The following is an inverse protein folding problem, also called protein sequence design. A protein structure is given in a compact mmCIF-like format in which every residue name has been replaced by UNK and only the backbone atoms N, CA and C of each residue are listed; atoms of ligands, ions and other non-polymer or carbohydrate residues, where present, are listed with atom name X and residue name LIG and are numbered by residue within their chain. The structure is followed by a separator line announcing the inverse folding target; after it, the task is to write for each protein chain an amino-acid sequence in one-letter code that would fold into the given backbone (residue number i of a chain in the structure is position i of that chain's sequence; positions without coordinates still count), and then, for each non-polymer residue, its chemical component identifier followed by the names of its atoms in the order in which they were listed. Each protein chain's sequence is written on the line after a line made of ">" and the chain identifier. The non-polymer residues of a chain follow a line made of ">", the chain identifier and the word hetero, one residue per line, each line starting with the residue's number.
data_IF_537361852316
#
_entry.id   IF_537361852316
#
_cell.length_a   1.000
_cell.length_b   1.000
_cell.length_c   1.000
_cell.angle_alpha   90.00
_cell.angle_beta   90.00
_cell.angle_gamma   90.00
#
_symmetry.space_group_name_H-M   'P 1'
#
loop_
_entity.id
_entity.type
_entity.pdbx_description
1 polymer ?
#
# COMPACT_ATOMS: atom_id res chain seq x y z
N UNK A 1 14.74 -2.59 1.54
CA UNK A 1 15.32 -2.41 2.20
C UNK A 1 15.30 -0.71 1.47
N UNK A 2 15.37 0.00 1.88
CA UNK A 2 14.98 0.55 1.55
C UNK A 2 15.23 1.66 1.75
N UNK A 3 16.62 1.43 1.53
CA UNK A 3 17.75 2.22 1.72
C UNK A 3 17.79 3.48 1.23
N UNK A 4 16.52 3.91 0.81
CA UNK A 4 16.67 5.42 0.81
C UNK A 4 16.06 5.97 1.95
N UNK A 5 15.60 5.16 2.46
CA UNK A 5 15.20 5.72 3.76
C UNK A 5 13.28 6.32 3.41
N UNK A 6 12.62 5.98 2.50
CA UNK A 6 12.19 6.94 1.77
C UNK A 6 10.59 6.65 2.97
N UNK A 7 9.80 7.59 3.49
CA UNK A 7 8.86 7.28 4.16
C UNK A 7 7.47 6.74 3.53
N UNK A 8 7.32 7.67 2.09
CA UNK A 8 5.49 7.64 1.70
C UNK A 8 6.41 6.75 0.09
N UNK A 9 5.50 6.23 -0.54
CA UNK A 9 5.50 5.48 -1.49
C UNK A 9 4.16 6.10 -2.51
N UNK A 10 4.81 6.38 -3.88
CA UNK A 10 3.61 6.54 -4.90
C UNK A 10 2.76 5.63 -4.65
N UNK A 11 1.57 5.94 -5.45
CA UNK A 11 0.80 4.89 -5.80
C UNK A 11 0.85 3.77 -6.59
N UNK A 12 1.68 3.99 -7.78
CA UNK A 12 2.03 2.86 -8.27
C UNK A 12 3.48 2.20 -7.91
N UNK A 13 4.11 2.95 -6.92
CA UNK A 13 4.96 1.83 -6.18
C UNK A 13 4.44 1.16 -5.20
N UNK A 14 3.13 1.82 -4.63
CA UNK A 14 2.90 0.77 -3.76
C UNK A 14 1.85 -0.17 -4.55
N UNK A 15 1.59 -0.07 -6.08
CA UNK A 15 0.49 -1.42 -6.58
C UNK A 15 1.90 -2.40 -6.81
N UNK A 16 2.99 -1.62 -7.22
CA UNK A 16 4.46 -2.89 -7.75
C UNK A 16 4.73 -3.63 -6.08
N UNK A 17 4.76 -2.82 -4.85
CA UNK A 17 5.16 -3.68 -4.05
C UNK A 17 3.70 -4.75 -3.84
N UNK A 18 2.72 -4.54 -3.95
CA UNK A 18 1.04 -4.85 -3.57
C UNK A 18 1.03 -6.27 -4.51
N UNK A 19 1.76 -6.13 -5.77
CA UNK A 19 1.61 -7.03 -7.08
C UNK A 19 0.19 -6.90 -7.66
N UNK A 20 -0.62 -5.68 -7.67
CA UNK A 20 -1.49 -5.58 -8.60
C UNK A 20 -1.34 -4.29 -9.47
N UNK A 21 -2.00 -4.14 -10.02
CA UNK A 21 -2.20 -3.23 -11.16
C UNK A 21 -2.12 -1.53 -10.74
N UNK A 22 -1.82 -0.69 -11.13
CA UNK A 22 -2.49 0.75 -10.49
C UNK A 22 -3.68 1.10 -10.74
N UNK A 23 -4.39 0.98 -11.26
CA UNK A 23 -5.63 1.15 -11.90
C UNK A 23 -5.97 0.48 -10.27
N UNK A 24 -6.05 -0.93 -9.93
CA UNK A 24 -6.75 -1.39 -8.92
C UNK A 24 -5.84 -0.60 -7.73
N UNK A 25 -4.52 -0.23 -7.43
CA UNK A 25 -4.01 0.65 -6.59
C UNK A 25 -5.26 2.08 -5.99
N UNK A 26 -5.42 2.54 -7.33
CA UNK A 26 -6.47 3.80 -7.25
C UNK A 26 -7.90 3.72 -6.61
N UNK A 27 -8.46 2.63 -7.11
CA UNK A 27 -9.37 2.19 -6.93
C UNK A 27 -9.14 2.00 -5.21
N UNK A 28 -8.45 1.05 -4.71
CA UNK A 28 -8.37 0.98 -3.58
C UNK A 28 -8.32 2.32 -2.08
N UNK A 29 -7.39 3.26 -2.98
CA UNK A 29 -7.52 4.46 -2.68
C UNK A 29 -8.71 5.12 -2.14
N UNK A 30 -9.18 5.27 -3.23
CA UNK A 30 -10.54 5.58 -3.35
C UNK A 30 -11.89 5.04 -2.75
N UNK A 31 -11.53 4.00 -2.19
CA UNK A 31 -12.59 3.01 -1.49
C UNK A 31 -12.07 3.37 0.36
N UNK A 32 -10.97 4.10 0.24
CA UNK A 32 -10.60 4.21 1.70
C UNK A 32 -9.23 2.40 2.08
N UNK A 33 -9.88 1.80 0.57
CA UNK A 33 -8.70 0.06 1.99
C UNK A 33 -7.57 0.47 1.71
N UNK A 34 -6.93 1.15 1.00
CA UNK A 34 -5.49 1.04 1.09
C UNK A 34 -5.18 2.44 1.42
N UNK A 35 -4.38 2.32 2.63
CA UNK A 35 -4.06 3.81 3.35
C UNK A 35 -3.50 4.86 2.70
N UNK A 36 -4.00 6.12 2.27
CA UNK A 36 -3.09 7.32 1.51
C UNK A 36 -3.10 8.14 2.14
N UNK A 37 -2.19 9.37 1.69
CA UNK A 37 -2.02 10.70 2.18
C UNK A 37 -1.98 11.75 0.78
N UNK A 38 -2.76 12.90 1.05
CA UNK A 38 -2.78 13.49 0.78
C UNK A 38 -1.98 14.98 0.54
N UNK A 39 -0.59 14.93 0.06
CA UNK A 39 -0.08 16.05 0.17
C UNK A 39 0.02 16.99 -1.29
N UNK A 40 -0.73 18.12 -1.21
CA UNK A 40 -0.83 19.10 -1.89
C UNK A 40 -1.71 18.15 -2.70
N UNK A 41 -1.01 18.29 -4.67
CA UNK A 41 -1.88 17.44 -5.11
C UNK A 41 -1.52 15.99 -5.66
N UNK A 42 -0.44 15.75 -4.57
CA UNK A 42 -0.32 14.44 -4.51
C UNK A 42 -0.80 13.25 -3.40
N UNK A 43 -0.97 11.90 -4.38
CA UNK A 43 -1.65 11.31 -3.00
C UNK A 43 -0.83 10.18 -2.49
N UNK A 44 -0.25 9.72 -2.21
CA UNK A 44 1.35 8.90 -1.52
C UNK A 44 0.48 8.18 -0.50
N UNK A 45 1.21 6.65 -0.20
CA UNK A 45 1.12 5.83 0.72
C UNK A 45 2.26 5.85 1.70
N UNK A 46 1.80 6.11 3.03
CA UNK A 46 2.75 5.72 3.46
C UNK A 46 3.36 4.60 3.83
N UNK A 47 4.48 4.80 3.70
CA UNK A 47 4.91 3.16 3.93
C UNK A 47 4.68 2.43 4.99
N UNK A 48 5.08 3.36 6.50
CA UNK A 48 4.92 2.21 7.34
C UNK A 48 2.85 1.87 7.41
N UNK A 49 2.53 2.38 7.36
CA UNK A 49 0.58 1.73 6.93
C UNK A 49 0.69 1.02 6.18
N UNK A 50 1.51 0.97 5.18
CA UNK A 50 0.73 -0.12 3.68
C UNK A 50 1.54 -1.51 4.55
N UNK A 51 2.92 -1.13 5.46
CA UNK A 51 3.71 -2.10 6.11
C UNK A 51 2.71 -2.88 7.23
N UNK A 52 1.83 -1.96 8.08
CA UNK A 52 0.84 -2.66 8.87
C UNK A 52 -0.15 -3.35 8.40
N UNK A 53 -0.74 -2.64 7.02
CA UNK A 53 -2.13 -2.79 6.45
C UNK A 53 -1.60 -4.72 6.06
N UNK A 54 -0.55 -4.72 5.65
CA UNK A 54 0.00 -6.22 5.43
C UNK A 54 0.28 -7.22 6.67
N UNK A 55 0.94 -6.66 7.78
CA UNK A 55 1.11 -7.41 8.78
C UNK A 55 -0.51 -7.87 9.15
N UNK A 56 -1.54 -7.18 9.57
CA UNK A 56 -2.72 -7.77 9.95
C UNK A 56 -3.48 -8.56 8.52
N UNK A 57 -3.44 -8.39 7.36
CA UNK A 57 -3.87 -8.90 6.51
C UNK A 57 -2.90 -10.66 6.52
N UNK A 58 -2.18 -10.52 7.01
CA UNK A 58 -1.05 -11.58 6.73
C UNK A 58 -1.48 -13.01 8.25
N UNK A 59 -2.15 -12.03 8.96
CA UNK A 59 -1.90 -12.31 10.70
C UNK A 59 -2.73 -13.78 9.99
N UNK A 60 -3.93 -14.20 9.48
CA UNK A 60 -4.12 -14.90 9.31
C UNK A 60 -3.97 -15.65 8.27
N UNK A 61 -3.15 -16.77 8.62
CA UNK A 61 -2.38 -17.44 7.39
C UNK A 61 -2.63 -18.28 6.78
N UNK A 62 -3.94 -18.88 7.29
CA UNK A 62 -4.10 -20.01 6.84
C UNK A 62 -4.57 -19.75 5.79
N UNK A 63 -5.27 -19.35 5.43
CA UNK A 63 -5.69 -19.26 4.37
C UNK A 63 -4.69 -19.45 3.14
N UNK A 64 -4.56 -19.09 3.72
CA UNK A 64 -3.79 -19.45 2.72
C UNK A 64 -4.21 -19.54 1.92
N UNK A 65 -4.13 -20.57 1.53
CA UNK A 65 -4.06 -20.93 1.24
C UNK A 65 -4.93 -21.64 0.41
N UNK A 66 -4.95 -21.29 1.15
CA UNK A 66 -5.50 -21.45 0.68
C UNK A 66 -5.62 -21.75 -0.53
#
# INVERSE_FOLDING_TARGET
>A
MTRDGRLVLSVTEAAGLLGISRGLAYELVARGELPSLRLGRRIVVPRRALEALLEADVADPVDAGA
#
